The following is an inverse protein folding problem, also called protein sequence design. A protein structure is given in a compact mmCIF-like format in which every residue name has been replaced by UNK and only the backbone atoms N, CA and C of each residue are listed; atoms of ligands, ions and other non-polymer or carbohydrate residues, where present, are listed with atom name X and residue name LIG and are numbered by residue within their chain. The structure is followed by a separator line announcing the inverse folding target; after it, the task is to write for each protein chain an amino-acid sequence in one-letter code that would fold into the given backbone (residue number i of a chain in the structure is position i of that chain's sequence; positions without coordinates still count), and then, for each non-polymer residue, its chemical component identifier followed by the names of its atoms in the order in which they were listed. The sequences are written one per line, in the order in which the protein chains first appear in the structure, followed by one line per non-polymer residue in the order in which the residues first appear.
data_IF_834296725669
#
_entry.id   IF_834296725669
#
_cell.length_a   1.000
_cell.length_b   1.000
_cell.length_c   1.000
_cell.angle_alpha   90.00
_cell.angle_beta   90.00
_cell.angle_gamma   90.00
#
_symmetry.space_group_name_H-M   'P 1'
#
loop_
_entity.id
_entity.type
_entity.pdbx_description
1 polymer ?
#
# COMPACT_ATOMS: atom_id res chain seq x y z
N UNK A 1 41.23 29.98 37.55
CA UNK A 1 40.62 30.35 36.52
C UNK A 1 40.97 30.55 35.03
N UNK A 2 40.78 29.68 34.61
CA UNK A 2 41.09 29.13 32.92
C UNK A 2 40.17 28.76 32.38
N UNK A 3 40.15 30.59 31.18
CA UNK A 3 39.01 29.89 30.07
C UNK A 3 39.83 29.07 28.56
N UNK A 4 38.73 28.41 27.76
CA UNK A 4 39.21 27.67 26.72
C UNK A 4 38.78 28.75 25.57
N UNK A 5 40.10 29.22 25.04
CA UNK A 5 39.97 29.14 23.84
C UNK A 5 39.89 29.10 22.93
N UNK A 6 38.75 28.99 22.37
CA UNK A 6 37.92 28.10 20.86
C UNK A 6 38.14 29.02 19.70
N UNK A 7 38.84 28.39 18.68
CA UNK A 7 39.40 28.82 17.37
C UNK A 7 38.27 28.10 16.31
N UNK A 8 37.73 28.50 15.74
CA UNK A 8 37.12 27.73 14.43
C UNK A 8 38.11 27.31 13.48
N UNK A 9 37.78 25.75 12.79
CA UNK A 9 38.63 25.51 11.48
C UNK A 9 37.87 25.72 10.32
N UNK A 10 38.52 26.47 9.03
CA UNK A 10 38.14 26.39 8.42
C UNK A 10 37.56 25.71 7.45
N UNK A 11 36.35 25.54 6.77
CA UNK A 11 35.65 24.98 5.83
C UNK A 11 36.10 25.00 4.06
N UNK A 12 36.71 23.74 4.29
CA UNK A 12 37.16 23.80 2.67
C UNK A 12 36.33 23.79 1.78
N UNK A 13 35.83 24.42 0.65
CA UNK A 13 35.02 24.86 -0.39
C UNK A 13 35.15 23.40 -1.36
N UNK A 14 33.94 22.43 -1.73
CA UNK A 14 33.78 21.85 -2.70
C UNK A 14 33.05 22.55 -3.57
N UNK A 15 34.14 21.88 -4.40
CA UNK A 15 34.01 22.43 -5.91
C UNK A 15 32.83 22.05 -6.81
N UNK A 16 31.91 22.90 -8.10
CA UNK A 16 30.65 22.64 -8.69
C UNK A 16 31.19 21.37 -9.46
N UNK A 17 29.91 20.57 -9.07
CA UNK A 17 29.49 19.75 -9.66
C UNK A 17 28.28 19.91 -10.49
N UNK A 18 28.60 19.92 -12.32
CA UNK A 18 27.69 20.45 -12.52
C UNK A 18 26.01 19.55 -12.93
N UNK A 19 25.15 19.73 -12.47
CA UNK A 19 23.41 19.00 -12.95
C UNK A 19 23.48 18.88 -14.14
N UNK A 20 22.44 18.14 -15.12
CA UNK A 20 22.61 17.90 -16.66
C UNK A 20 20.95 18.55 -16.16
N UNK A 21 20.83 19.38 -16.99
CA UNK A 21 19.72 20.36 -17.75
C UNK A 21 18.57 19.72 -18.05
N UNK A 22 17.61 19.55 -17.30
CA UNK A 22 16.58 18.78 -18.28
C UNK A 22 15.84 19.76 -19.30
N UNK A 23 15.53 19.53 -20.63
CA UNK A 23 15.03 20.50 -21.83
C UNK A 23 14.04 20.06 -21.58
N UNK A 24 12.83 21.06 -21.26
CA UNK A 24 10.63 20.83 -22.11
C UNK A 24 10.58 20.50 -23.12
N UNK A 25 11.66 20.97 -24.53
CA UNK A 25 10.99 20.62 -25.52
C UNK A 25 11.36 19.90 -26.56
N UNK A 26 10.14 18.61 -26.48
CA UNK A 26 9.79 17.78 -27.40
C UNK A 26 8.46 17.32 -27.55
N UNK A 27 7.56 18.46 -28.53
CA UNK A 27 6.62 18.45 -29.08
C UNK A 27 6.86 16.87 -30.01
N UNK A 28 6.17 15.91 -30.17
CA UNK A 28 5.32 15.31 -31.44
C UNK A 28 3.77 15.24 -31.08
N UNK A 29 3.58 15.61 -32.02
CA UNK A 29 2.37 15.87 -32.30
C UNK A 29 1.86 14.71 -33.62
N UNK A 30 1.23 13.59 -33.67
CA UNK A 30 0.55 13.05 -34.68
C UNK A 30 -0.67 11.87 -34.29
N UNK A 31 -1.70 12.36 -34.03
CA UNK A 31 -2.77 11.44 -34.09
C UNK A 31 -3.40 10.52 -35.54
N UNK A 32 -3.42 9.18 -34.74
CA UNK A 32 -4.05 8.19 -35.70
C UNK A 32 -5.21 7.18 -34.80
N UNK A 33 -6.20 7.38 -34.79
CA UNK A 33 -7.95 6.80 -34.29
C UNK A 33 -7.29 5.77 -36.16
N UNK A 34 -7.22 4.62 -35.44
CA UNK A 34 -8.23 3.03 -36.16
C UNK A 34 -8.80 2.13 -34.97
N UNK A 35 -10.16 1.92 -35.25
CA UNK A 35 -11.17 1.51 -34.19
C UNK A 35 -10.42 -0.07 -35.31
N UNK A 36 -10.12 -1.06 -34.64
CA UNK A 36 -10.07 -2.25 -35.43
C UNK A 36 -10.66 -3.55 -34.23
N UNK A 37 -11.90 -4.18 -33.88
CA UNK A 37 -12.26 -4.70 -33.76
C UNK A 37 -11.35 -6.29 -33.16
N UNK A 38 -10.92 -6.64 -32.00
CA UNK A 38 -10.19 -8.51 -31.72
C UNK A 38 -11.12 -8.97 -31.58
N UNK A 39 -12.02 -9.69 -32.50
CA UNK A 39 -12.20 -11.04 -32.62
C UNK A 39 -10.90 -12.11 -31.78
N UNK A 40 -11.38 -12.93 -30.87
CA UNK A 40 -10.84 -14.16 -30.17
C UNK A 40 -9.84 -15.00 -30.69
N UNK A 41 -8.60 -14.71 -30.71
CA UNK A 41 -7.69 -16.07 -31.64
C UNK A 41 -7.45 -17.47 -30.45
N UNK A 42 -7.58 -18.46 -31.32
CA UNK A 42 -7.44 -19.79 -30.05
C UNK A 42 -5.80 -20.03 -29.37
N UNK A 43 -5.89 -20.33 -28.22
CA UNK A 43 -5.13 -20.89 -27.58
C UNK A 43 -3.52 -21.84 -28.58
N UNK A 44 -2.76 -21.08 -28.20
CA UNK A 44 -1.23 -21.56 -28.49
C UNK A 44 -0.31 -21.54 -27.42
N UNK A 45 -0.27 -22.37 -26.70
CA UNK A 45 0.45 -23.24 -25.66
C UNK A 45 2.17 -23.20 -25.46
N UNK A 46 2.60 -21.88 -24.90
CA UNK A 46 4.18 -21.57 -25.06
C UNK A 46 4.22 -22.11 -23.30
N UNK A 47 4.56 -23.35 -22.94
CA UNK A 47 5.86 -23.82 -22.09
C UNK A 47 6.77 -22.35 -21.23
N UNK A 48 6.28 -22.02 -20.36
CA UNK A 48 7.77 -21.10 -19.34
C UNK A 48 7.87 -22.80 -18.47
N UNK A 49 9.37 -22.73 -18.75
CA UNK A 49 9.49 -23.40 -17.63
C UNK A 49 9.97 -23.13 -16.03
N UNK A 50 8.68 -23.79 -15.64
CA UNK A 50 9.09 -23.39 -13.70
C UNK A 50 10.03 -23.23 -13.41
N UNK A 51 11.01 -22.46 -12.18
CA UNK A 51 12.08 -22.74 -11.68
C UNK A 51 12.07 -24.27 -10.61
N UNK A 52 12.75 -25.39 -11.02
CA UNK A 52 12.63 -26.83 -10.18
C UNK A 52 13.74 -27.04 -9.50
N UNK A 53 12.99 -26.82 -8.06
CA UNK A 53 14.13 -26.68 -6.88
C UNK A 53 14.49 -27.85 -6.09
N UNK A 54 14.39 -28.58 -7.26
CA UNK A 54 15.15 -30.04 -6.97
C UNK A 54 16.11 -30.25 -7.44
N UNK A 55 17.36 -30.14 -6.53
CA UNK A 55 18.67 -30.66 -6.42
C UNK A 55 19.88 -30.28 -5.48
N UNK A 56 19.20 -30.93 -3.92
CA UNK A 56 20.49 -31.46 -3.27
C UNK A 56 19.69 -32.69 -1.93
N UNK A 57 19.50 -33.62 -2.39
CA UNK A 57 19.62 -34.82 -1.29
C UNK A 57 20.41 -36.26 -1.90
N UNK A 58 21.42 -36.66 -1.37
CA UNK A 58 21.71 -38.03 -1.52
C UNK A 58 22.71 -38.46 -0.17
N UNK A 59 21.89 -39.36 0.87
CA UNK A 59 22.55 -40.25 0.77
C UNK A 59 21.80 -41.29 1.62
N UNK A 60 21.33 -42.59 1.50
CA UNK A 60 20.72 -43.30 2.78
C UNK A 60 20.34 -43.59 3.75
N UNK A 61 19.00 -44.52 4.23
CA UNK A 61 18.80 -44.80 5.29
C UNK A 61 16.97 -45.02 5.71
N UNK A 62 16.69 -46.18 5.32
CA UNK A 62 15.81 -47.37 5.71
C UNK A 62 14.43 -46.55 6.42
N UNK A 63 13.33 -47.28 6.74
CA UNK A 63 11.97 -47.26 7.25
C UNK A 63 11.33 -46.33 6.97
N UNK A 64 10.18 -46.53 6.42
CA UNK A 64 9.06 -46.14 6.79
C UNK A 64 7.62 -46.41 8.05
N UNK A 65 7.44 -45.51 8.71
CA UNK A 65 5.83 -45.44 9.11
C UNK A 65 4.84 -44.58 8.61
N UNK A 66 3.27 -45.00 8.01
CA UNK A 66 3.33 -43.93 7.40
C UNK A 66 2.14 -42.99 8.77
N UNK A 67 3.08 -41.54 8.46
CA UNK A 67 2.60 -40.70 9.61
C UNK A 67 1.71 -39.99 8.85
N UNK A 68 0.59 -39.15 9.19
CA UNK A 68 -0.74 -39.16 8.91
C UNK A 68 -0.02 -37.71 8.00
N UNK A 69 -0.48 -37.32 7.10
CA UNK A 69 -0.42 -35.94 6.08
C UNK A 69 -1.25 -35.58 7.01
N UNK A 70 -0.48 -34.84 7.91
CA UNK A 70 -0.78 -33.54 8.64
C UNK A 70 -0.97 -32.60 7.21
N UNK A 71 -1.94 -32.27 6.76
CA UNK A 71 -1.96 -31.35 6.18
C UNK A 71 -1.74 -29.69 6.72
N UNK A 72 -0.36 -29.88 6.72
CA UNK A 72 0.08 -28.23 7.23
C UNK A 72 -0.49 -27.10 6.41
N UNK A 73 -1.89 -26.81 6.81
CA UNK A 73 -2.63 -25.82 6.36
C UNK A 73 -1.58 -24.81 6.40
N UNK A 74 -0.84 -24.35 5.56
CA UNK A 74 -0.04 -23.07 5.65
C UNK A 74 -0.86 -21.67 5.97
N UNK A 75 -1.52 -21.64 7.28
CA UNK A 75 -2.09 -20.39 7.30
C UNK A 75 -0.97 -19.67 7.48
N UNK A 76 -0.67 -18.48 7.89
CA UNK A 76 0.82 -17.93 7.40
C UNK A 76 0.22 -17.08 8.97
N UNK A 77 1.50 -17.46 9.40
CA UNK A 77 1.47 -16.95 10.90
C UNK A 77 1.10 -15.78 10.93
N UNK A 78 1.08 -14.71 9.82
CA UNK A 78 0.74 -13.07 9.98
C UNK A 78 -0.41 -13.14 9.97
N UNK A 79 -1.11 -13.83 10.01
CA UNK A 79 -3.04 -13.71 9.60
C UNK A 79 -2.98 -13.89 11.86
N UNK A 80 -2.11 -15.02 12.51
CA UNK A 80 -2.79 -15.14 13.31
C UNK A 80 -2.24 -14.35 14.82
N UNK A 81 -1.26 -13.14 14.19
CA UNK A 81 -0.76 -12.24 14.93
C UNK A 81 -1.78 -10.66 14.91
N UNK A 82 -2.63 -10.88 13.65
CA UNK A 82 -3.65 -9.69 13.25
C UNK A 82 -4.93 -9.99 13.71
N UNK A 83 -5.41 -11.21 13.73
CA UNK A 83 -6.28 -11.70 13.71
C UNK A 83 -7.05 -12.80 14.35
N UNK A 84 -8.09 -13.35 14.59
CA UNK A 84 -8.05 -14.60 15.38
C UNK A 84 -9.58 -15.19 14.75
N UNK A 85 -9.93 -16.68 14.78
CA UNK A 85 -10.97 -17.27 14.13
C UNK A 85 -12.26 -17.36 15.19
N UNK A 86 -13.33 -16.84 14.93
CA UNK A 86 -14.59 -16.64 15.97
C UNK A 86 -14.98 -18.04 15.90
N UNK A 87 -16.72 -18.21 16.45
CA UNK A 87 -16.99 -20.05 16.71
C UNK A 87 -17.30 -20.17 15.34
N UNK A 88 -17.43 -19.37 14.23
CA UNK A 88 -17.97 -19.77 13.21
C UNK A 88 -16.84 -20.01 11.73
N UNK A 89 -15.84 -20.09 12.64
CA UNK A 89 -14.74 -19.84 11.85
C UNK A 89 -14.25 -18.63 10.94
N UNK A 90 -14.54 -17.71 11.09
CA UNK A 90 -14.22 -16.31 10.16
C UNK A 90 -13.05 -15.56 11.05
N UNK A 91 -12.50 -14.96 10.23
CA UNK A 91 -11.41 -14.05 10.82
C UNK A 91 -11.69 -12.75 11.38
N UNK A 92 -11.45 -12.26 12.57
CA UNK A 92 -11.59 -11.11 13.41
C UNK A 92 -10.01 -10.43 13.65
N UNK A 93 -10.40 -8.85 13.82
CA UNK A 93 -9.44 -8.02 14.15
C UNK A 93 -8.78 -8.70 15.43
N UNK A 94 -7.82 -8.40 15.99
CA UNK A 94 -7.04 -8.84 17.18
C UNK A 94 -6.40 -8.05 17.84
N UNK A 95 -6.77 -6.67 17.01
CA UNK A 95 -6.09 -5.24 17.69
C UNK A 95 -6.84 -4.82 19.37
N UNK A 96 -6.43 -4.65 19.69
CA UNK A 96 -6.44 -4.09 21.42
C UNK A 96 -7.44 -3.21 21.23
N UNK A 97 -8.93 -2.77 22.00
CA UNK A 97 -9.67 -1.93 21.67
C UNK A 97 -10.24 -1.65 20.08
N UNK A 98 -10.13 -2.29 19.35
CA UNK A 98 -10.41 -2.62 17.60
C UNK A 98 -12.26 -2.61 17.91
N UNK A 99 -12.94 -1.55 17.26
CA UNK A 99 -14.38 -1.21 17.71
C UNK A 99 -14.92 -2.37 16.30
N UNK A 100 -14.23 -3.11 15.41
CA UNK A 100 -14.88 -3.29 14.35
C UNK A 100 -15.74 -4.46 14.46
N UNK A 101 -16.84 -4.62 14.34
CA UNK A 101 -17.68 -5.58 14.17
C UNK A 101 -17.20 -7.03 12.96
N UNK A 102 -16.09 -6.70 11.74
CA UNK A 102 -16.52 -6.99 10.52
C UNK A 102 -15.45 -7.96 10.67
N UNK A 103 -16.31 -9.08 9.70
CA UNK A 103 -15.90 -10.88 9.38
C UNK A 103 -14.94 -10.29 8.27
N UNK A 104 -13.82 -10.63 8.07
CA UNK A 104 -12.76 -10.79 7.03
C UNK A 104 -12.55 -12.06 6.42
N UNK A 105 -13.63 -11.71 5.04
CA UNK A 105 -13.18 -13.24 4.49
C UNK A 105 -11.79 -13.77 3.91
N UNK A 106 -11.07 -12.52 3.39
CA UNK A 106 -9.99 -12.88 2.66
C UNK A 106 -9.19 -12.04 3.83
N UNK A 107 -7.58 -12.68 4.06
CA UNK A 107 -6.46 -12.29 4.38
C UNK A 107 -5.93 -11.37 4.32
N UNK A 108 -5.82 -10.50 3.20
CA UNK A 108 -5.43 -8.92 2.41
C UNK A 108 -6.58 -8.23 2.92
N UNK A 109 -7.72 -8.22 3.02
CA UNK A 109 -8.78 -7.43 3.99
C UNK A 109 -8.27 -7.26 5.46
N UNK A 110 -8.32 -8.21 5.82
CA UNK A 110 -7.58 -8.16 7.85
C UNK A 110 -6.04 -7.79 7.65
N UNK A 111 -5.08 -8.11 6.83
CA UNK A 111 -3.92 -7.02 6.78
C UNK A 111 -4.27 -5.62 6.46
N UNK A 112 -5.10 -5.30 5.86
CA UNK A 112 -5.33 -3.79 5.47
C UNK A 112 -6.43 -3.21 6.43
N UNK A 113 -7.06 -3.83 6.69
CA UNK A 113 -7.60 -3.59 7.93
C UNK A 113 -6.89 -3.22 9.23
N UNK A 114 -5.75 -4.26 9.63
CA UNK A 114 -5.03 -4.12 10.85
C UNK A 114 -4.34 -2.93 10.86
N UNK A 115 -3.25 -2.70 9.45
CA UNK A 115 -2.59 -1.74 9.36
C UNK A 115 -3.00 -0.20 9.56
N UNK A 116 -4.53 -0.80 9.30
CA UNK A 116 -5.12 0.71 9.59
C UNK A 116 -5.16 1.56 10.97
N UNK A 117 -5.23 0.48 12.01
CA UNK A 117 -4.74 1.09 13.63
C UNK A 117 -3.67 2.06 13.72
N UNK A 118 -3.07 1.67 13.29
CA UNK A 118 -1.63 2.49 13.66
C UNK A 118 -1.66 3.99 12.54
N UNK A 119 -2.19 4.57 13.51
CA UNK A 119 -2.30 6.22 12.55
C UNK A 119 -0.98 7.51 12.56
N UNK A 120 -0.40 7.84 11.80
CA UNK A 120 0.65 8.37 11.84
C UNK A 120 0.52 9.57 11.42
N UNK A 121 -0.32 9.85 10.68
CA UNK A 121 -0.55 11.61 9.71
C UNK A 121 -2.18 12.37 10.39
N UNK A 122 -1.74 12.69 11.66
CA UNK A 122 -3.31 13.53 11.86
C UNK A 122 -3.44 14.84 11.35
N UNK A 123 -4.83 15.30 11.26
CA UNK A 123 -5.11 16.33 10.82
C UNK A 123 -5.00 17.83 11.50
N UNK A 124 -4.46 18.93 11.70
CA UNK A 124 -4.47 19.92 12.53
C UNK A 124 -5.30 20.68 12.29
N UNK A 125 -6.37 20.69 11.30
CA UNK A 125 -7.49 21.37 11.41
C UNK A 125 -8.56 21.19 12.47
N UNK A 126 -8.89 22.70 13.02
CA UNK A 126 -9.44 22.38 14.50
C UNK A 126 -10.73 21.67 14.96
N UNK A 127 -11.50 21.17 14.36
CA UNK A 127 -12.61 20.31 13.70
C UNK A 127 -12.02 18.79 13.87
N UNK A 128 -11.61 18.46 12.78
CA UNK A 128 -10.83 17.21 12.61
C UNK A 128 -9.35 16.73 13.92
N UNK A 129 -8.93 17.85 14.25
CA UNK A 129 -7.58 17.75 15.54
C UNK A 129 -9.05 17.32 16.96
N UNK A 130 -9.87 17.91 17.00
CA UNK A 130 -10.62 18.21 18.16
C UNK A 130 -11.47 16.46 18.14
N UNK A 131 -11.75 15.75 17.04
CA UNK A 131 -12.26 14.66 16.86
C UNK A 131 -10.86 13.80 16.55
N UNK A 132 -9.53 14.00 16.56
CA UNK A 132 -8.63 12.74 16.51
C UNK A 132 -8.17 11.84 15.38
N UNK A 133 -8.97 12.64 14.20
CA UNK A 133 -8.74 12.21 13.11
C UNK A 133 -7.63 12.08 12.47
N UNK A 134 -6.92 11.00 12.18
CA UNK A 134 -6.13 10.49 12.04
C UNK A 134 -5.80 9.05 10.64
N UNK A 135 -4.89 9.45 10.48
CA UNK A 135 -4.44 8.17 8.89
C UNK A 135 -3.64 7.45 8.91
N UNK A 136 -3.26 6.21 8.85
CA UNK A 136 -2.51 4.92 8.15
C UNK A 136 -1.63 5.70 7.29
N UNK A 137 -1.70 6.07 6.34
CA UNK A 137 -1.03 6.47 5.42
C UNK A 137 -1.16 7.70 4.84
N UNK A 138 0.53 8.40 4.32
CA UNK A 138 0.41 9.94 3.65
C UNK A 138 -1.39 10.02 2.57
N UNK A 139 -1.44 9.38 1.41
CA UNK A 139 -2.03 8.99 0.70
C UNK A 139 -3.28 9.56 0.62
N UNK A 140 -4.11 8.93 2.07
CA UNK A 140 -5.42 9.02 2.26
C UNK A 140 -5.24 10.82 3.37
N UNK A 141 -4.45 11.19 4.28
CA UNK A 141 -4.27 12.44 4.99
C UNK A 141 -4.45 13.00 4.01
N UNK A 142 -3.59 12.99 2.21
CA UNK A 142 -3.70 13.65 1.37
C UNK A 142 -5.12 13.90 0.51
N UNK A 143 -5.76 12.73 0.44
CA UNK A 143 -7.02 13.32 -0.11
C UNK A 143 -8.53 13.61 1.36
N UNK A 144 -7.81 13.48 2.71
CA UNK A 144 -8.54 14.54 3.56
C UNK A 144 -7.65 15.66 3.34
N UNK A 145 -7.21 16.41 2.91
CA UNK A 145 -6.71 17.68 3.41
C UNK A 145 -7.40 17.99 2.11
N UNK A 146 -7.33 17.64 0.99
CA UNK A 146 -8.48 18.08 -0.16
C UNK A 146 -9.90 18.61 0.21
N UNK A 147 -10.49 17.63 1.20
CA UNK A 147 -11.45 17.65 1.73
C UNK A 147 -12.05 18.71 2.73
N UNK A 148 -10.96 20.19 2.96
CA UNK A 148 -11.13 20.82 3.46
C UNK A 148 -11.51 22.36 2.52
N UNK A 149 -10.72 21.77 1.35
CA UNK A 149 -10.94 22.57 0.19
C UNK A 149 -11.84 22.33 -1.09
N UNK A 150 -12.80 22.70 -1.08
CA UNK A 150 -13.87 21.38 -1.85
C UNK A 150 -13.79 22.51 -3.24
N UNK A 151 -13.55 22.02 -4.31
CA UNK A 151 -13.10 23.15 -5.72
C UNK A 151 -14.64 22.60 -6.50
N UNK A 152 -14.91 21.56 -6.47
CA UNK A 152 -15.56 20.66 -7.91
C UNK A 152 -17.34 20.80 -7.86
N UNK A 153 -17.37 22.36 -8.41
CA UNK A 153 -18.93 22.55 -8.50
C UNK A 153 -20.13 21.48 -9.04
N UNK A 154 -20.76 21.01 -8.92
CA UNK A 154 -22.09 20.17 -9.69
C UNK A 154 -22.13 20.78 -10.96
N UNK A 155 -22.03 20.18 -12.23
CA UNK A 155 -22.50 21.17 -13.49
C UNK A 155 -24.23 21.09 -13.63
N UNK A 156 -25.01 20.19 -13.42
CA UNK A 156 -26.27 20.49 -13.29
C UNK A 156 -26.82 22.24 -12.47
N UNK A 157 -27.41 22.42 -13.27
CA UNK A 157 -28.62 23.81 -13.16
C UNK A 157 -29.51 23.59 -11.84
N UNK A 158 -29.21 24.54 -10.80
CA UNK A 158 -29.57 24.87 -9.78
C UNK A 158 -29.76 23.83 -8.94
N UNK A 159 -28.26 22.90 -8.59
CA UNK A 159 -27.87 21.95 -7.75
C UNK A 159 -26.97 22.04 -6.65
N UNK A 160 -26.14 23.41 -6.96
CA UNK A 160 -25.35 24.42 -6.24
C UNK A 160 -24.25 23.70 -5.22
N UNK A 161 -24.21 22.43 -5.48
CA UNK A 161 -23.25 21.02 -4.66
C UNK A 161 -21.56 21.03 -4.74
N UNK A 162 -21.01 21.32 -4.09
CA UNK A 162 -19.29 21.56 -4.19
C UNK A 162 -18.89 20.63 -3.63
N UNK A 163 -18.02 19.83 -4.02
CA UNK A 163 -17.41 18.52 -3.40
C UNK A 163 -16.30 18.88 -3.95
N UNK A 164 -15.33 17.69 -3.05
CA UNK A 164 -14.05 17.92 -2.74
C UNK A 164 -13.22 16.98 -4.13
N UNK A 165 -13.92 16.19 -4.54
CA UNK A 165 -13.29 15.26 -5.79
C UNK A 165 -14.49 14.87 -6.33
N UNK A 166 -13.83 14.83 -7.78
CA UNK A 166 -15.00 13.81 -8.92
C UNK A 166 -15.23 12.78 -8.87
N UNK A 167 -14.82 12.38 -8.18
CA UNK A 167 -15.59 10.73 -7.87
C UNK A 167 -16.82 10.83 -6.83
N UNK A 168 -16.69 11.25 -6.26
CA UNK A 168 -17.58 11.94 -5.00
C UNK A 168 -18.63 12.62 -5.67
N UNK A 169 -19.15 13.23 -7.19
CA UNK A 169 -19.52 14.49 -7.52
C UNK A 169 -21.33 13.54 -8.41
#
# INVERSE_FOLDING_TARGET
SIAPIYQPLPYLGTTSGAMPHYDPNHLVEASNTQILTHSTPPMMQVAVPSPNWDILSSSEGSQSPAEDREEEVWEPEDLRRMGYLDASGNWRCKFEGCRSSRVFMRACDLRKHFRGHDKYFFCTEKPCANAGVGFATRKDYQRHMGSHRPTIKCPHQDCGRIFSRKDNM
#
